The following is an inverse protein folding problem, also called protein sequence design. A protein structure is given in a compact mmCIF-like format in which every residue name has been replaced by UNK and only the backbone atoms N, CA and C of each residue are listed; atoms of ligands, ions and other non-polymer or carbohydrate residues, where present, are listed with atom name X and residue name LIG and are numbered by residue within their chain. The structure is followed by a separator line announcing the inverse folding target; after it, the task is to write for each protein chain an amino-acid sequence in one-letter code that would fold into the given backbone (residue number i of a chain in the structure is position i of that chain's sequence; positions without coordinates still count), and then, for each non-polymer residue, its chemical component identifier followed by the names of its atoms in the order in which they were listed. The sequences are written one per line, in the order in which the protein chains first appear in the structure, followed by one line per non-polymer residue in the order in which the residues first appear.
data_IF_449839917644
#
_entry.id   IF_449839917644
#
_cell.length_a   1.000
_cell.length_b   1.000
_cell.length_c   1.000
_cell.angle_alpha   90.00
_cell.angle_beta   90.00
_cell.angle_gamma   90.00
#
_symmetry.space_group_name_H-M   'P 1'
#
loop_
_entity.id
_entity.type
_entity.pdbx_description
1 polymer ?
#
# COMPACT_ATOMS: atom_id res chain seq x y z
N UNK A 1 -2.16 -15.38 -15.63
CA UNK A 1 -2.85 -14.32 -16.58
C UNK A 1 -4.35 -13.91 -16.03
N UNK A 2 -4.14 -12.81 -16.25
CA UNK A 2 -5.36 -12.06 -15.23
C UNK A 2 -6.59 -11.92 -16.61
N UNK A 3 -8.42 -11.63 -16.38
CA UNK A 3 -8.96 -11.67 -16.97
C UNK A 3 -8.92 -10.63 -18.44
N UNK A 4 -9.39 -10.46 -18.93
CA UNK A 4 -9.36 -10.08 -20.12
C UNK A 4 -9.74 -8.54 -19.62
N UNK A 5 -9.18 -7.64 -20.49
CA UNK A 5 -8.87 -5.68 -20.18
C UNK A 5 -10.49 -5.58 -20.26
N UNK A 6 -11.49 -4.97 -19.52
CA UNK A 6 -12.30 -4.02 -19.87
C UNK A 6 -11.51 -2.66 -20.17
N UNK A 7 -11.41 -1.78 -21.54
CA UNK A 7 -10.93 -0.69 -21.48
C UNK A 7 -10.77 -0.22 -20.63
N UNK A 8 -9.55 0.82 -19.94
CA UNK A 8 -9.33 1.79 -19.20
C UNK A 8 -10.57 3.14 -19.99
N UNK A 9 -11.67 3.38 -19.04
CA UNK A 9 -12.16 4.65 -19.14
C UNK A 9 -12.28 5.38 -18.27
N UNK A 10 -11.89 6.33 -18.17
CA UNK A 10 -11.47 7.92 -17.38
C UNK A 10 -12.90 8.29 -17.29
N UNK A 11 -14.09 8.36 -18.01
CA UNK A 11 -14.96 8.86 -17.20
C UNK A 11 -15.81 8.01 -16.18
N UNK A 12 -15.54 6.72 -16.09
CA UNK A 12 -16.11 6.30 -14.23
C UNK A 12 -15.07 6.64 -13.54
N UNK A 13 -13.66 7.57 -13.84
CA UNK A 13 -13.07 8.22 -12.71
C UNK A 13 -13.46 9.27 -12.14
N UNK A 14 -14.55 9.73 -12.46
CA UNK A 14 -15.25 11.19 -12.65
C UNK A 14 -15.05 11.58 -11.28
N UNK A 15 -15.53 10.42 -10.20
CA UNK A 15 -16.25 10.75 -9.03
C UNK A 15 -15.02 10.92 -7.72
N UNK A 16 -13.64 10.73 -8.34
CA UNK A 16 -12.35 10.56 -7.70
C UNK A 16 -11.65 11.38 -8.28
N UNK A 17 -11.21 12.09 -9.14
CA UNK A 17 -10.26 12.58 -10.23
C UNK A 17 -9.41 13.42 -9.54
N UNK A 18 -9.73 14.53 -8.96
CA UNK A 18 -9.40 15.17 -8.68
C UNK A 18 -8.60 14.77 -7.31
N UNK A 19 -8.96 13.78 -6.30
CA UNK A 19 -8.07 12.89 -5.24
C UNK A 19 -6.75 12.09 -5.95
N UNK A 20 -7.33 11.21 -7.74
CA UNK A 20 -5.70 11.22 -7.85
C UNK A 20 -5.33 12.00 -8.34
N UNK A 21 -5.32 12.71 -9.02
CA UNK A 21 -4.69 13.83 -9.43
C UNK A 21 -3.56 14.81 -8.56
N UNK A 22 -4.02 14.71 -6.77
CA UNK A 22 -3.40 14.77 -6.13
C UNK A 22 -2.59 13.91 -5.47
N UNK A 23 -3.17 12.70 -5.22
CA UNK A 23 -2.41 11.27 -4.52
C UNK A 23 -1.79 10.56 -5.32
N UNK A 24 -2.21 10.51 -6.21
CA UNK A 24 -1.29 9.74 -7.56
C UNK A 24 -1.31 10.08 -8.75
N UNK A 25 -0.30 11.05 -9.02
CA UNK A 25 0.12 11.94 -10.23
C UNK A 25 1.34 10.99 -10.22
N UNK A 26 1.13 11.45 -11.72
CA UNK A 26 2.72 11.10 -12.51
C UNK A 26 4.12 11.50 -12.23
N UNK A 27 5.11 11.39 -11.56
CA UNK A 27 6.15 11.93 -11.16
C UNK A 27 6.95 12.15 -12.29
N UNK A 28 7.53 11.03 -13.51
CA UNK A 28 8.13 11.16 -14.21
C UNK A 28 7.73 11.90 -15.38
N UNK A 29 6.63 11.63 -15.45
CA UNK A 29 5.72 13.27 -16.81
C UNK A 29 5.21 14.18 -16.23
N UNK A 30 5.77 15.30 -16.69
CA UNK A 30 4.77 16.95 -16.52
C UNK A 30 3.77 16.91 -17.07
N UNK A 31 3.02 16.09 -17.83
CA UNK A 31 1.54 15.97 -18.67
C UNK A 31 0.62 15.36 -17.89
N UNK A 32 -0.61 14.96 -17.90
CA UNK A 32 -1.63 14.80 -17.63
C UNK A 32 -1.65 12.87 -17.47
N UNK A 33 -1.76 12.45 -15.94
CA UNK A 33 -1.82 11.86 -15.11
C UNK A 33 -2.52 10.21 -16.22
N UNK A 34 -3.39 10.72 -16.90
CA UNK A 34 -4.17 9.44 -17.72
C UNK A 34 -3.52 8.48 -17.99
N UNK A 35 -2.08 8.84 -18.82
CA UNK A 35 -1.59 7.64 -19.26
C UNK A 35 -0.54 6.65 -18.46
N UNK A 36 -0.78 7.56 -17.30
CA UNK A 36 -0.12 6.42 -15.85
C UNK A 36 -0.97 5.49 -15.41
N UNK A 37 -2.16 6.40 -15.03
CA UNK A 37 -3.24 5.22 -14.45
C UNK A 37 -3.85 4.33 -15.66
N UNK A 38 -4.04 4.84 -16.57
CA UNK A 38 -4.19 3.37 -18.01
C UNK A 38 -3.23 2.49 -17.92
N UNK A 39 -2.15 2.44 -17.56
CA UNK A 39 -1.09 1.84 -17.38
C UNK A 39 -1.28 0.93 -16.31
N UNK A 40 -1.54 1.48 -14.89
CA UNK A 40 -1.39 0.57 -14.04
C UNK A 40 -2.88 0.04 -13.86
N UNK A 41 -3.58 0.12 -14.24
CA UNK A 41 -4.83 -0.40 -15.01
C UNK A 41 -4.75 -1.58 -15.49
N UNK A 42 -4.42 -1.70 -16.60
CA UNK A 42 -3.78 -2.63 -17.54
C UNK A 42 -2.77 -3.57 -17.16
N UNK A 43 -1.92 -2.67 -16.61
CA UNK A 43 -0.91 -3.77 -15.38
C UNK A 43 -1.05 -4.84 -14.41
N UNK A 44 -1.77 -3.85 -13.56
CA UNK A 44 -2.27 -4.38 -12.34
C UNK A 44 -3.58 -4.39 -12.00
N UNK A 45 -4.66 -3.43 -12.56
CA UNK A 45 -5.82 -3.09 -11.75
C UNK A 45 -6.57 -4.44 -12.19
N UNK A 46 -6.78 -5.15 -13.63
CA UNK A 46 -6.82 -5.82 -14.03
C UNK A 46 -6.97 -7.46 -13.43
N UNK A 47 -6.15 -7.58 -12.63
CA UNK A 47 -5.85 -8.57 -11.74
C UNK A 47 -6.61 -8.79 -10.35
N UNK A 48 -6.29 -7.35 -10.06
CA UNK A 48 -7.02 -6.75 -8.39
C UNK A 48 -8.23 -7.05 -9.04
N UNK A 49 -9.58 -6.91 -10.09
CA UNK A 49 -10.95 -6.99 -9.82
C UNK A 49 -10.85 -8.65 -9.46
N UNK A 50 -10.11 -9.46 -9.81
CA UNK A 50 -10.57 -10.96 -9.56
C UNK A 50 -10.97 -10.85 -7.84
N UNK A 51 -10.49 -9.95 -6.59
CA UNK A 51 -11.05 -9.95 -5.75
C UNK A 51 -12.09 -9.40 -5.24
N UNK A 52 -12.43 -10.24 -4.30
CA UNK A 52 -14.70 -9.82 -4.46
C UNK A 52 -14.68 -8.20 -3.80
N UNK A 53 -13.85 -7.74 -3.23
CA UNK A 53 -13.70 -6.02 -2.92
C UNK A 53 -13.78 -4.83 -3.87
N UNK A 54 -12.50 -5.64 -4.83
CA UNK A 54 -12.38 -4.52 -5.47
C UNK A 54 -13.30 -5.27 -7.42
N UNK A 55 -13.98 -4.50 -7.28
CA UNK A 55 -15.25 -5.22 -8.77
C UNK A 55 -14.70 -5.10 -9.69
N UNK A 56 -14.02 -3.69 -10.28
CA UNK A 56 -13.96 -2.72 -11.24
C UNK A 56 -12.77 -1.72 -11.16
N UNK A 57 -12.41 -0.83 -12.12
CA UNK A 57 -11.96 0.24 -12.49
C UNK A 57 -12.07 1.22 -11.66
N UNK A 58 -12.89 1.71 -11.30
CA UNK A 58 -13.27 2.72 -9.91
C UNK A 58 -13.28 2.19 -8.84
N UNK A 59 -13.85 0.62 -8.52
CA UNK A 59 -13.47 -0.03 -7.32
C UNK A 59 -11.74 -0.22 -6.96
N UNK A 60 -10.95 -0.14 -8.06
CA UNK A 60 -9.32 -0.67 -7.61
C UNK A 60 -8.76 0.94 -7.45
N UNK A 61 -8.97 2.18 -8.05
CA UNK A 61 -8.63 3.41 -8.20
C UNK A 61 -9.36 3.80 -6.60
N UNK A 62 -10.43 3.88 -6.22
CA UNK A 62 -10.88 4.15 -4.99
C UNK A 62 -10.32 3.30 -3.68
N UNK A 63 -9.71 2.02 -4.16
CA UNK A 63 -9.19 0.85 -2.93
C UNK A 63 -7.84 1.66 -2.55
N UNK A 64 -7.13 2.23 -3.68
CA UNK A 64 -6.01 2.55 -3.77
C UNK A 64 -5.90 3.74 -2.98
N UNK A 65 -6.60 4.75 -3.27
CA UNK A 65 -6.56 5.89 -2.51
C UNK A 65 -7.08 5.48 -0.87
N UNK A 66 -7.77 4.65 -0.87
CA UNK A 66 -8.40 4.46 0.83
C UNK A 66 -7.20 3.73 1.60
N UNK A 67 -6.74 2.71 0.91
CA UNK A 67 -5.28 2.38 1.19
C UNK A 67 -4.12 3.69 1.88
N UNK A 68 -3.97 4.25 0.35
CA UNK A 68 -3.16 5.37 0.33
C UNK A 68 -3.31 6.32 2.00
N UNK A 69 -4.69 6.97 2.01
CA UNK A 69 -4.87 8.07 3.23
C UNK A 69 -4.98 6.73 4.77
N UNK A 70 -5.19 5.76 4.66
CA UNK A 70 -4.99 4.93 6.22
C UNK A 70 -3.67 4.56 6.27
N UNK A 71 -2.88 4.32 5.53
CA UNK A 71 -1.23 4.26 5.76
C UNK A 71 -0.65 5.29 6.09
N UNK A 72 -0.14 4.99 7.90
CA UNK A 72 0.20 6.11 8.44
C UNK A 72 2.00 6.07 8.08
N UNK A 73 2.58 5.86 6.82
CA UNK A 73 3.73 5.48 6.35
C UNK A 73 5.11 6.77 6.92
N UNK A 74 4.54 8.09 6.67
CA UNK A 74 5.11 9.29 7.09
C UNK A 74 5.73 9.04 8.86
N UNK A 75 4.23 9.07 9.54
CA UNK A 75 4.33 9.01 10.62
C UNK A 75 4.88 8.04 11.18
N UNK A 76 4.92 6.93 10.84
CA UNK A 76 5.43 5.55 10.81
C UNK A 76 7.32 5.72 10.81
N UNK A 77 7.86 6.46 9.83
CA UNK A 77 9.20 7.03 10.06
C UNK A 77 9.63 7.83 10.93
N UNK A 78 8.66 8.62 10.79
CA UNK A 78 9.26 9.39 11.96
C UNK A 78 9.16 9.73 12.68
N UNK A 79 8.53 8.31 13.45
CA UNK A 79 8.69 7.46 15.11
C UNK A 79 9.67 6.62 15.15
N UNK A 80 10.08 5.91 14.22
CA UNK A 80 11.62 5.82 13.81
C UNK A 80 12.76 6.59 13.61
N UNK A 81 12.48 7.91 14.17
CA UNK A 81 13.13 9.46 13.57
C UNK A 81 13.84 9.11 12.10
N UNK A 82 12.63 9.03 11.42
CA UNK A 82 13.76 9.44 9.39
C UNK A 82 12.69 10.07 9.28
N UNK A 83 12.35 11.64 8.86
CA UNK A 83 12.38 12.90 8.32
C UNK A 83 13.06 12.54 7.10
N UNK A 84 12.42 13.59 5.60
CA UNK A 84 12.67 14.04 5.16
C UNK A 84 13.71 15.32 5.39
N UNK A 85 15.12 15.71 4.41
CA UNK A 85 15.84 16.07 5.09
C UNK A 85 16.65 16.40 3.58
N UNK A 86 17.03 17.96 2.99
CA UNK A 86 17.52 18.25 1.84
C UNK A 86 19.63 18.22 2.56
N UNK A 87 19.68 18.38 3.88
CA UNK A 87 21.03 18.86 4.00
C UNK A 87 21.39 17.77 5.25
N UNK A 88 20.21 16.76 5.82
CA UNK A 88 20.99 15.95 7.37
C UNK A 88 20.70 14.93 6.20
N UNK A 89 22.11 14.11 6.94
CA UNK A 89 22.07 12.76 6.22
C UNK A 89 21.25 11.59 7.15
N UNK A 90 20.68 10.89 7.11
CA UNK A 90 19.99 9.73 7.67
C UNK A 90 21.32 8.83 8.39
N UNK A 91 21.16 8.55 9.78
CA UNK A 91 22.96 8.05 10.78
C UNK A 91 21.92 7.25 11.53
N UNK A 92 22.99 6.09 12.05
CA UNK A 92 22.69 5.41 13.32
C UNK A 92 21.28 4.31 12.76
N UNK A 93 20.69 3.89 13.83
CA UNK A 93 19.78 2.95 13.60
C UNK A 93 18.61 3.22 12.48
N UNK A 94 18.02 4.43 12.36
CA UNK A 94 17.45 4.93 11.09
C UNK A 94 18.02 4.81 10.18
N UNK A 95 19.51 4.80 9.62
CA UNK A 95 19.94 4.21 8.56
C UNK A 95 20.25 3.05 7.93
N UNK A 96 20.17 1.85 9.12
CA UNK A 96 19.24 0.58 8.88
C UNK A 96 18.46 0.14 8.25
N UNK A 97 17.25 1.09 8.98
CA UNK A 97 16.03 0.63 8.33
C UNK A 97 15.87 0.15 7.19
N UNK A 98 15.44 -1.19 6.31
CA UNK A 98 15.38 -1.76 5.07
C UNK A 98 13.69 -1.82 4.75
N UNK A 99 12.92 -1.67 5.74
CA UNK A 99 11.20 -2.15 5.70
C UNK A 99 10.60 -1.80 6.48
N UNK A 100 9.49 -1.28 6.26
CA UNK A 100 8.53 -0.94 7.42
C UNK A 100 7.06 -1.58 7.08
N UNK A 101 6.91 -2.84 7.71
CA UNK A 101 5.90 -4.20 7.44
C UNK A 101 4.34 -2.91 8.10
N UNK A 102 3.38 -3.43 7.36
CA UNK A 102 2.04 -2.75 7.73
C UNK A 102 1.38 -4.08 7.04
N UNK A 103 0.55 -4.33 8.21
CA UNK A 103 -0.68 -5.56 7.91
C UNK A 103 -2.09 -5.14 7.56
N UNK A 104 -2.76 -6.04 6.59
CA UNK A 104 -4.04 -6.03 6.33
C UNK A 104 -4.73 -7.21 6.21
N UNK A 105 -6.02 -7.28 7.03
CA UNK A 105 -6.53 -8.66 6.82
C UNK A 105 -7.41 -8.55 5.88
N UNK A 106 -7.85 -9.94 5.12
CA UNK A 106 -8.61 -9.67 3.72
C UNK A 106 -9.76 -9.04 3.65
N UNK A 107 -9.83 -8.19 4.46
CA UNK A 107 -10.51 -6.89 4.45
C UNK A 107 -9.95 -5.56 4.45
N UNK A 108 -8.91 -5.47 3.85
CA UNK A 108 -8.12 -4.51 4.06
C UNK A 108 -8.49 -2.93 5.58
N UNK A 109 -8.32 -3.72 6.39
CA UNK A 109 -8.62 -2.70 7.55
C UNK A 109 -7.28 -3.38 8.04
N UNK A 110 -6.17 -2.04 8.46
CA UNK A 110 -5.40 -2.29 9.16
C UNK A 110 -5.60 -3.06 10.20
N UNK A 111 -4.24 -4.21 10.74
CA UNK A 111 -3.96 -4.67 12.00
C UNK A 111 -2.81 -4.94 12.41
N UNK A 112 -2.56 -5.30 13.78
CA UNK A 112 -1.30 -5.24 14.38
C UNK A 112 -0.71 -6.45 14.21
N UNK A 113 1.09 -6.13 14.00
CA UNK A 113 1.52 -7.39 13.50
C UNK A 113 2.54 -7.24 14.23
N UNK A 114 3.53 -8.35 14.31
CA UNK A 114 4.70 -8.33 15.32
C UNK A 114 5.82 -9.19 14.74
N UNK A 115 6.97 -9.28 14.93
CA UNK A 115 8.47 -10.22 14.17
C UNK A 115 7.93 -11.66 14.99
N UNK A 116 8.03 -12.46 14.75
CA UNK A 116 7.65 -13.98 15.40
C UNK A 116 9.31 -13.85 16.87
N UNK A 117 9.08 -14.66 17.46
CA UNK A 117 9.51 -14.71 18.75
C UNK A 117 10.19 -13.48 19.95
N UNK A 118 8.96 -12.41 19.28
CA UNK A 118 8.79 -11.29 20.23
C UNK A 118 8.01 -11.50 21.41
N UNK A 119 8.62 -11.24 22.64
CA UNK A 119 7.79 -11.06 23.99
C UNK A 119 6.60 -9.69 23.93
N UNK A 120 5.20 -10.16 24.96
CA UNK A 120 4.53 -9.45 25.29
C UNK A 120 5.45 -7.89 25.32
N UNK A 121 4.91 -6.55 24.57
CA UNK A 121 5.62 -5.49 25.36
C UNK A 121 7.06 -5.25 24.50
N UNK A 122 7.05 -6.00 23.76
CA UNK A 122 8.69 -5.64 22.96
C UNK A 122 8.51 -4.72 21.82
N UNK A 123 8.91 -3.60 21.28
CA UNK A 123 9.05 -3.12 20.26
C UNK A 123 9.97 -3.46 18.93
N UNK A 124 9.58 -4.08 17.61
CA UNK A 124 10.49 -4.14 16.83
C UNK A 124 10.45 -2.46 15.55
N UNK A 125 11.39 -1.81 15.47
CA UNK A 125 11.49 -0.90 14.87
C UNK A 125 10.72 -1.15 13.35
N UNK A 126 10.89 -2.63 13.08
CA UNK A 126 10.22 -2.84 11.20
C UNK A 126 8.56 -3.13 11.33
N UNK A 127 8.11 -3.67 12.77
CA UNK A 127 7.36 -4.88 13.06
C UNK A 127 6.02 -3.91 14.10
N UNK A 128 6.63 -2.93 14.76
CA UNK A 128 5.73 -2.50 15.70
C UNK A 128 6.01 -3.19 16.97
N UNK A 129 5.36 -2.81 17.90
CA UNK A 129 5.31 -3.55 19.12
C UNK A 129 4.39 -4.76 19.48
N UNK A 130 4.42 -6.01 20.04
CA UNK A 130 3.85 -6.98 20.39
C UNK A 130 2.81 -6.68 21.31
N UNK A 131 1.84 -6.84 20.84
CA UNK A 131 0.46 -6.48 21.38
C UNK A 131 -0.61 -7.55 21.78
N UNK A 132 -1.01 -8.10 22.60
CA UNK A 132 -2.12 -8.92 23.05
C UNK A 132 -3.31 -8.86 21.93
N UNK A 133 -3.32 -10.22 20.56
CA UNK A 133 -4.14 -9.78 19.14
C UNK A 133 -3.28 -9.54 18.22
N UNK A 134 -2.10 -9.38 18.60
CA UNK A 134 -1.46 -8.97 16.91
C UNK A 134 -1.13 -10.09 16.52
N UNK A 135 -0.27 -10.44 15.39
CA UNK A 135 -0.36 -11.77 14.51
C UNK A 135 0.94 -11.50 13.98
N UNK A 136 1.37 -12.91 13.66
CA UNK A 136 3.18 -12.69 13.44
C UNK A 136 3.26 -12.26 12.02
N UNK A 137 4.06 -10.80 12.10
CA UNK A 137 4.33 -10.64 10.36
C UNK A 137 5.30 -12.17 9.55
N UNK A 138 4.33 -12.47 8.40
CA UNK A 138 5.10 -13.18 7.32
C UNK A 138 6.43 -12.77 7.01
N UNK A 139 7.50 -13.69 6.98
CA UNK A 139 8.59 -14.01 6.56
C UNK A 139 9.24 -13.40 5.20
N UNK A 140 8.06 -13.08 4.08
CA UNK A 140 7.75 -13.34 2.66
C UNK A 140 6.31 -12.13 2.83
N UNK A 141 6.10 -11.03 1.81
CA UNK A 141 5.19 -10.84 1.23
C UNK A 141 4.31 -12.25 0.79
N UNK A 142 3.34 -12.40 0.98
CA UNK A 142 2.10 -13.18 0.85
C UNK A 142 0.95 -12.67 0.39
N UNK A 143 1.15 -12.59 -0.89
CA UNK A 143 0.08 -12.22 -1.58
C UNK A 143 -1.38 -13.15 -1.34
N UNK A 144 -2.52 -12.83 -1.63
CA UNK A 144 -3.75 -13.53 -1.50
C UNK A 144 -3.52 -14.35 -2.57
N UNK A 145 -3.70 -15.67 -2.06
CA UNK A 145 -3.29 -17.04 -3.38
C UNK A 145 -4.86 -16.69 -3.90
N UNK A 146 -5.09 -16.82 -5.05
CA UNK A 146 -6.21 -16.97 -5.91
C UNK A 146 -6.65 -18.38 -5.47
N UNK A 147 -7.89 -18.90 -4.95
CA UNK A 147 -8.49 -20.18 -5.22
C UNK A 147 -8.93 -20.51 -6.56
N UNK A 148 -8.01 -21.87 -6.58
CA UNK A 148 -7.48 -22.56 -7.59
C UNK A 148 -8.48 -22.02 -8.89
N UNK A 149 -7.91 -22.21 -10.15
CA UNK A 149 -8.03 -22.46 -11.64
C UNK A 149 -9.09 -23.82 -11.93
#
# INVERSE_FOLDING_TARGET
DCPAATPFDRNKLKPILENLRTEWPDFLSAKDPDAFWEHEWYKHGRCAVEDELIKDELGYFNTSLNLHWKLPIMKLLAESGIHPSDSEPLEGEAAKLLEVRICFNPKLEMISCYQQGMNEGEIDINAGRKIEGSMPCPDKLILPQHPES
#
